data_IF_700002433877
#
_entry.id   IF_700002433877
#
_cell.length_a   1.000
_cell.length_b   1.000
_cell.length_c   1.000
_cell.angle_alpha   90.00
_cell.angle_beta   90.00
_cell.angle_gamma   90.00
#
_symmetry.space_group_name_H-M   'P 1'
#
loop_
_entity.id
_entity.type
_entity.pdbx_description
1 polymer ?
#
# COMPACT_ATOMS: atom_id res chain seq x y z
N UNK A 1 -27.01 -16.75 30.67
CA UNK A 1 -25.73 -17.08 29.74
C UNK A 1 -25.01 -15.78 29.56
N UNK A 2 -23.96 -15.63 30.10
CA UNK A 2 -23.11 -14.71 29.41
C UNK A 2 -23.20 -14.56 28.19
N UNK A 3 -23.34 -13.29 27.43
CA UNK A 3 -23.12 -12.94 25.79
C UNK A 3 -21.63 -12.45 25.73
N UNK A 4 -21.26 -13.56 25.16
CA UNK A 4 -19.46 -13.16 24.79
C UNK A 4 -19.36 -12.26 23.84
N UNK A 5 -19.12 -11.06 24.13
CA UNK A 5 -18.82 -9.96 23.14
C UNK A 5 -17.85 -9.80 22.34
N UNK A 6 -18.10 -10.48 21.01
CA UNK A 6 -16.35 -10.93 20.20
C UNK A 6 -16.03 -9.23 19.86
N UNK A 7 -14.89 -9.45 20.61
CA UNK A 7 -14.30 -7.99 20.22
C UNK A 7 -14.54 -7.70 18.60
N UNK A 8 -15.09 -6.20 18.18
CA UNK A 8 -15.00 -5.72 17.25
C UNK A 8 -13.51 -5.66 16.67
N UNK A 9 -14.17 -6.19 14.86
CA UNK A 9 -12.48 -5.59 14.38
C UNK A 9 -11.97 -4.33 14.62
N UNK A 10 -11.03 -4.23 15.26
CA UNK A 10 -10.11 -3.08 15.50
C UNK A 10 -10.14 -2.93 14.30
N UNK A 11 -10.54 -1.93 13.85
CA UNK A 11 -10.19 -0.55 12.29
C UNK A 11 -9.20 0.21 12.93
N UNK A 12 -8.41 0.21 12.57
CA UNK A 12 -7.18 1.04 13.49
C UNK A 12 -7.50 2.59 12.54
N UNK A 13 -7.68 2.79 13.27
CA UNK A 13 -7.92 4.74 12.85
C UNK A 13 -6.23 4.63 12.23
N UNK A 14 -5.96 4.57 11.10
CA UNK A 14 -4.71 4.58 10.53
C UNK A 14 -4.40 6.27 11.25
N UNK A 15 -3.65 6.26 11.98
CA UNK A 15 -3.17 7.60 12.59
C UNK A 15 -2.71 8.67 11.51
N UNK A 16 -2.88 9.73 12.00
CA UNK A 16 -2.35 10.50 11.29
C UNK A 16 -0.56 10.59 11.45
N UNK A 17 0.44 10.68 10.59
CA UNK A 17 1.79 10.64 10.61
C UNK A 17 2.45 12.05 11.58
N UNK A 18 2.98 11.74 12.51
CA UNK A 18 3.71 12.06 13.33
C UNK A 18 4.63 13.41 12.76
N UNK A 19 5.40 13.08 11.88
CA UNK A 19 6.54 14.23 11.55
C UNK A 19 6.78 14.15 10.00
N UNK A 20 7.70 15.11 9.41
CA UNK A 20 7.62 15.03 7.68
C UNK A 20 8.28 13.66 7.29
N UNK A 21 9.33 12.72 7.94
CA UNK A 21 10.10 11.73 7.37
C UNK A 21 8.65 10.83 7.37
N UNK A 22 8.08 10.25 8.02
CA UNK A 22 6.63 9.61 8.31
C UNK A 22 6.05 10.22 7.32
N UNK A 23 5.46 11.22 7.09
CA UNK A 23 4.44 11.93 6.02
C UNK A 23 5.05 11.01 4.65
N UNK A 24 6.46 11.45 4.05
CA UNK A 24 7.00 10.99 3.03
C UNK A 24 6.96 10.20 2.81
N UNK A 25 6.96 8.70 3.56
CA UNK A 25 6.90 7.22 3.63
C UNK A 25 5.76 6.79 3.56
N UNK A 26 4.50 7.95 4.10
CA UNK A 26 2.95 7.97 3.97
C UNK A 26 2.47 8.03 2.56
N UNK A 27 3.22 9.08 1.96
CA UNK A 27 2.71 9.66 0.71
C UNK A 27 3.44 8.73 -0.32
N UNK A 28 4.39 8.20 0.17
CA UNK A 28 4.73 7.16 -0.86
C UNK A 28 4.38 5.36 -1.12
N UNK A 29 3.67 5.26 -0.31
CA UNK A 29 2.71 4.31 0.22
C UNK A 29 0.97 4.05 -0.28
N UNK A 30 1.87 3.72 -1.56
CA UNK A 30 0.38 3.50 -2.37
C UNK A 30 -0.87 2.65 -1.57
N UNK A 31 -0.90 1.86 -0.70
CA UNK A 31 -1.50 0.81 0.01
C UNK A 31 -2.55 2.12 1.13
N UNK A 32 -1.74 3.00 1.05
CA UNK A 32 -2.30 3.40 2.65
C UNK A 32 -2.69 5.65 2.07
N UNK A 33 -2.06 5.85 1.51
CA UNK A 33 -1.86 7.29 1.13
C UNK A 33 -3.09 8.18 0.92
N UNK A 34 -3.94 7.00 -0.02
CA UNK A 34 -5.40 7.45 -0.20
C UNK A 34 -6.63 7.93 0.66
N UNK A 35 -6.34 7.02 1.80
CA UNK A 35 -6.70 7.33 3.31
C UNK A 35 -7.12 9.35 3.54
N UNK A 36 -5.99 9.63 2.41
CA UNK A 36 -6.25 11.33 2.83
C UNK A 36 -6.86 11.79 1.96
N UNK A 37 -7.88 11.36 1.30
CA UNK A 37 -8.34 11.75 0.26
C UNK A 37 -10.04 11.25 0.80
N UNK A 38 -9.73 10.05 1.34
CA UNK A 38 -11.39 9.48 2.06
C UNK A 38 -12.04 10.55 3.00
N UNK A 39 -10.51 10.96 3.96
CA UNK A 39 -10.83 11.68 5.27
C UNK A 39 -10.68 13.03 5.31
N UNK A 40 -11.62 14.18 5.31
CA UNK A 40 -10.56 15.77 5.03
C UNK A 40 -10.16 16.05 6.25
N UNK A 41 -10.17 15.76 7.59
CA UNK A 41 -8.93 15.88 8.52
C UNK A 41 -7.80 15.60 8.18
N UNK A 42 -7.28 14.33 7.74
CA UNK A 42 -6.03 14.23 7.24
C UNK A 42 -5.44 15.13 6.10
N UNK A 43 -6.41 15.56 4.80
CA UNK A 43 -6.12 16.26 4.12
C UNK A 43 -5.41 17.70 4.78
N UNK A 44 -6.19 17.84 5.87
CA UNK A 44 -5.85 19.39 6.11
C UNK A 44 -4.41 19.09 6.81
N UNK A 45 -4.08 17.63 7.69
CA UNK A 45 -2.86 17.28 8.14
C UNK A 45 -2.07 17.51 6.89
N UNK A 46 -2.29 16.77 6.01
CA UNK A 46 -1.28 16.51 4.73
C UNK A 46 -1.27 18.05 4.31
N UNK A 47 -1.78 18.52 3.80
CA UNK A 47 -1.62 20.06 3.50
C UNK A 47 -0.81 21.04 4.14
N UNK A 48 -1.25 21.09 5.57
CA UNK A 48 -0.02 21.79 6.41
C UNK A 48 1.24 21.14 6.40
N UNK A 49 1.60 19.69 6.18
CA UNK A 49 2.94 19.18 6.49
C UNK A 49 3.44 19.67 4.75
N UNK A 50 2.90 19.18 3.70
CA UNK A 50 3.01 19.37 2.36
C UNK A 50 3.45 20.64 1.82
N UNK A 51 2.90 21.53 2.75
CA UNK A 51 3.39 23.19 2.48
C UNK A 51 4.67 23.62 2.58
N UNK A 52 4.97 22.89 3.87
CA UNK A 52 6.28 23.36 4.53
C UNK A 52 7.47 23.09 3.37
N UNK A 53 8.78 24.15 3.63
CA UNK A 53 9.93 23.86 3.29
C UNK A 53 10.29 22.81 3.60
N UNK A 54 10.80 22.62 4.85
CA UNK A 54 11.14 21.44 5.52
C UNK A 54 10.77 19.84 4.67
N UNK A 55 9.42 19.52 4.35
CA UNK A 55 8.70 18.66 4.00
C UNK A 55 9.23 18.80 2.29
N UNK A 56 9.83 19.04 1.53
CA UNK A 56 10.18 19.48 0.34
C UNK A 56 11.78 19.36 0.53
N UNK A 57 12.29 19.18 1.63
CA UNK A 57 13.59 18.94 1.74
C UNK A 57 13.93 17.13 1.77
N UNK A 58 12.92 16.97 2.67
CA UNK A 58 12.72 15.67 3.81
C UNK A 58 12.32 14.83 2.31
N UNK A 59 11.39 15.14 1.62
CA UNK A 59 11.14 14.83 0.14
C UNK A 59 12.44 14.36 -0.60
N UNK A 60 12.84 15.18 -0.87
CA UNK A 60 13.98 15.40 -1.65
C UNK A 60 15.05 14.43 -1.32
N UNK A 61 15.78 14.35 -0.01
CA UNK A 61 16.27 13.44 0.53
C UNK A 61 15.69 12.39 0.37
N UNK A 62 14.44 11.66 0.44
CA UNK A 62 14.43 10.20 0.72
C UNK A 62 13.93 9.99 -1.04
N UNK A 63 13.89 10.89 -1.97
CA UNK A 63 13.81 10.29 -3.43
C UNK A 63 15.36 10.42 -3.98
N UNK A 64 16.57 10.52 -3.22
CA UNK A 64 17.52 10.18 -3.45
C UNK A 64 18.19 8.58 -3.09
N UNK A 65 17.18 7.98 -1.94
CA UNK A 65 17.76 6.39 -1.66
C UNK A 65 16.77 5.74 -2.26
N UNK A 66 16.96 4.47 -2.77
CA UNK A 66 16.15 3.83 -4.07
C UNK A 66 15.39 3.26 -2.99
N UNK A 67 15.66 3.23 -1.88
CA UNK A 67 14.56 2.10 -1.52
C UNK A 67 13.07 2.45 -1.01
N UNK A 68 12.69 3.86 -1.15
CA UNK A 68 11.51 4.53 -1.15
C UNK A 68 11.10 4.33 -2.87
N UNK A 69 11.82 4.14 -3.63
CA UNK A 69 11.50 4.16 -4.78
C UNK A 69 10.64 2.89 -5.20
N UNK A 70 11.75 1.30 -4.79
CA UNK A 70 11.11 -0.05 -4.50
C UNK A 70 9.93 -0.44 -3.61
N UNK A 71 10.33 0.48 -2.58
CA UNK A 71 8.92 0.37 -1.69
C UNK A 71 7.43 1.29 -2.27
N UNK A 72 7.69 2.27 -2.91
CA UNK A 72 6.62 3.13 -3.41
C UNK A 72 6.07 2.15 -4.81
N UNK A 73 7.17 2.02 -5.48
CA UNK A 73 6.59 0.76 -7.07
C UNK A 73 6.33 -0.81 -6.36
N UNK A 74 6.74 -0.86 -5.35
CA UNK A 74 5.83 -2.09 -4.53
C UNK A 74 4.78 -2.12 -4.34
N UNK A 75 4.46 -0.78 -3.75
CA UNK A 75 3.14 -0.54 -2.98
C UNK A 75 1.82 -0.06 -4.02
N UNK A 76 2.60 0.18 -5.12
CA UNK A 76 1.56 0.52 -6.63
C UNK A 76 1.13 -0.53 -7.52
N UNK A 77 2.00 -1.74 -7.38
CA UNK A 77 1.79 -2.93 -7.99
C UNK A 77 0.66 -3.90 -6.71
N UNK A 78 0.85 -3.57 -5.71
CA UNK A 78 -0.10 -4.16 -4.87
C UNK A 78 -1.85 -3.68 -5.12
N UNK A 79 -2.22 -4.68 -5.43
CA UNK A 79 -3.79 -4.51 -5.38
C UNK A 79 -4.63 -3.91 -4.79
N UNK A 80 -4.19 -3.73 -2.93
CA UNK A 80 -4.78 -2.99 -2.92
C UNK A 80 -4.35 -1.23 -2.72
N UNK A 81 -3.27 -1.00 -3.26
CA UNK A 81 -3.93 0.52 -3.94
C UNK A 81 -5.01 0.91 -4.86
N UNK A 82 -5.86 -0.06 -5.25
CA UNK A 82 -6.59 0.09 -5.93
C UNK A 82 -7.82 0.37 -4.78
N UNK A 83 -8.16 -0.45 -3.98
CA UNK A 83 -9.26 -0.39 -2.77
C UNK A 83 -8.96 1.01 -1.93
N UNK A 84 -7.91 1.25 -1.91
CA UNK A 84 -7.35 2.14 -1.36
C UNK A 84 -7.61 4.02 -1.91
N UNK A 85 -7.86 3.48 -3.38
CA UNK A 85 -8.35 4.86 -3.67
C UNK A 85 -10.04 4.74 -4.37
N UNK A 86 -10.12 3.46 -4.56
CA UNK A 86 -11.69 3.23 -4.75
C UNK A 86 -12.52 4.09 -3.70
N UNK A 87 -11.96 3.62 -2.56
CA UNK A 87 -12.81 4.15 -1.02
C UNK A 87 -12.79 5.84 -1.18
N UNK A 88 -12.43 6.66 -1.86
CA UNK A 88 -12.31 8.06 -2.21
C UNK A 88 -13.49 8.04 -2.63
N UNK A 89 -14.32 6.93 -3.73
CA UNK A 89 -15.37 7.74 -4.39
C UNK A 89 -16.47 7.24 -3.77
N UNK A 90 -16.61 6.79 -2.22
CA UNK A 90 -17.21 6.04 -1.61
C UNK A 90 -18.81 7.18 -1.42
N UNK A 91 -20.11 7.07 -1.37
CA UNK A 91 -21.20 8.36 -1.22
C UNK A 91 -20.68 8.59 -0.11
N UNK A 92 -20.78 8.17 1.29
CA UNK A 92 -19.87 8.35 2.33
C UNK A 92 -18.97 9.40 2.42
N UNK A 93 -17.86 8.98 1.81
CA UNK A 93 -16.82 10.49 1.76
C UNK A 93 -17.04 11.21 0.93
N UNK A 94 -17.85 11.33 -0.25
CA UNK A 94 -18.27 12.43 -1.33
C UNK A 94 -19.25 13.63 0.22
N UNK A 95 -20.44 12.60 0.86
CA UNK A 95 -21.11 13.02 2.23
C UNK A 95 -19.95 14.41 2.92
N UNK A 96 -19.02 13.56 3.49
CA UNK A 96 -17.83 13.54 4.53
C UNK A 96 -17.40 15.09 4.02
N UNK A 97 -17.10 14.88 2.49
CA UNK A 97 -16.32 16.06 2.38
C UNK A 97 -17.38 17.53 1.89
N UNK A 98 -18.66 17.08 1.45
CA UNK A 98 -19.89 18.03 1.43
C UNK A 98 -19.72 18.79 2.88
N UNK A 99 -19.94 17.91 3.77
CA UNK A 99 -19.86 18.96 5.42
C UNK A 99 -19.05 19.53 5.52
N UNK A 100 -17.52 19.19 5.38
CA UNK A 100 -16.09 19.43 5.71
C UNK A 100 -16.62 21.12 4.81
N UNK A 101 -16.84 20.83 3.63
CA UNK A 101 -16.84 22.44 2.94
C UNK A 101 -17.56 23.20 3.47
N UNK A 102 -18.66 22.80 4.50
CA UNK A 102 -19.39 23.62 4.70
C UNK A 102 -19.23 24.15 6.45
N UNK A 103 -18.27 23.31 7.14
CA UNK A 103 -17.87 23.27 8.41
C UNK A 103 -16.80 24.92 8.12
N UNK A 104 -17.57 25.81 8.64
CA UNK A 104 -16.57 27.13 8.67
C UNK A 104 -14.64 26.83 9.70
N UNK A 105 -15.08 25.61 10.80
CA UNK A 105 -13.91 25.29 11.10
C UNK A 105 -12.90 24.81 10.03
N UNK A 106 -12.89 23.74 9.76
CA UNK A 106 -12.35 23.24 8.25
C UNK A 106 -11.82 24.61 6.68
N UNK A 107 -12.53 25.00 6.81
CA UNK A 107 -12.57 26.57 6.06
C UNK A 107 -11.51 27.69 6.74
N UNK A 108 -11.30 27.75 7.71
CA UNK A 108 -10.65 28.29 8.49
C UNK A 108 -9.11 27.79 8.71
N UNK A 109 -9.09 26.28 9.19
CA UNK A 109 -7.86 25.76 9.03
C UNK A 109 -7.08 25.76 7.48
N UNK A 110 -7.94 25.41 6.37
CA UNK A 110 -7.56 25.31 4.98
C UNK A 110 -6.75 26.75 4.95
N UNK A 111 -7.22 27.48 5.11
CA UNK A 111 -6.54 29.05 5.11
C UNK A 111 -5.52 29.50 5.61
N UNK A 112 -5.60 29.10 7.32
CA UNK A 112 -4.66 29.34 8.01
C UNK A 112 -3.23 28.68 7.68
N UNK A 113 -3.34 27.27 7.10
CA UNK A 113 -2.32 26.53 6.07
C UNK A 113 -1.57 27.03 4.81
N UNK A 114 -2.60 28.16 4.37
CA UNK A 114 -1.87 29.05 3.57
C UNK A 114 -1.73 30.24 3.34
N UNK A 115 -1.96 30.96 4.21
CA UNK A 115 -1.33 32.24 4.97
C UNK A 115 -0.47 32.49 6.16
N UNK A 116 -0.11 31.54 7.21
CA UNK A 116 0.37 31.50 7.52
C UNK A 116 1.80 32.18 7.92
N UNK A 117 1.92 33.16 8.43
CA UNK A 117 2.97 33.95 8.41
C UNK A 117 4.20 33.14 8.75
N UNK A 118 4.18 32.54 9.30
CA UNK A 118 5.50 31.79 10.02
C UNK A 118 5.73 31.10 8.75
N UNK A 119 5.22 30.24 8.34
CA UNK A 119 5.72 29.79 7.13
C UNK A 119 6.29 30.26 6.17
N UNK A 120 5.87 31.20 5.62
CA UNK A 120 6.09 32.49 4.93
C UNK A 120 7.47 32.45 5.20
N UNK A 121 8.05 33.35 6.21
CA UNK A 121 9.10 33.33 6.85
C UNK A 121 10.23 32.08 7.10
N UNK A 122 9.75 31.28 6.85
CA UNK A 122 10.40 29.93 6.83
C UNK A 122 10.93 30.13 5.34
N UNK A 123 10.09 29.79 4.58
CA UNK A 123 9.95 29.74 3.29
C UNK A 123 11.11 31.08 2.67
N UNK A 124 11.25 32.15 2.92
CA UNK A 124 12.13 33.30 2.77
C UNK A 124 13.72 33.21 3.49
N UNK A 125 13.40 32.02 4.46
CA UNK A 125 15.14 31.32 4.87
C UNK A 125 15.12 30.29 4.27
N UNK A 126 14.47 29.04 3.81
CA UNK A 126 14.92 27.92 3.09
C UNK A 126 16.18 28.22 2.01
N UNK A 127 16.50 29.08 1.29
CA UNK A 127 17.64 28.86 0.63
C UNK A 127 18.94 29.07 1.78
N UNK A 128 18.78 29.56 2.40
CA UNK A 128 19.56 29.89 3.94
C UNK A 128 19.81 28.59 4.41
N UNK A 129 18.96 27.57 4.41
CA UNK A 129 18.66 26.09 5.44
C UNK A 129 20.07 25.53 4.78
N UNK A 130 21.20 25.54 5.94
CA UNK A 130 22.24 24.21 5.87
C UNK A 130 21.85 22.88 5.38
N UNK A 131 20.23 22.23 5.33
CA UNK A 131 20.39 21.03 5.16
C UNK A 131 19.91 21.30 3.47
N UNK A 132 19.49 22.44 2.94
CA UNK A 132 19.15 22.54 1.56
C UNK A 132 20.44 22.21 0.88
N UNK A 133 21.89 23.20 1.15
CA UNK A 133 23.02 23.40 0.65
C UNK A 133 24.11 21.71 0.73
N UNK A 134 23.71 20.75 2.05
CA UNK A 134 23.80 19.72 2.65
C UNK A 134 23.59 18.64 1.35
N UNK A 135 21.98 19.24 1.24
CA UNK A 135 21.05 18.28 -0.27
C UNK A 135 21.66 18.12 -1.43
N UNK A 136 22.35 19.31 -1.57
CA UNK A 136 22.78 19.86 -2.76
C UNK A 136 24.15 19.63 -3.40
N UNK A 137 25.42 19.18 -2.60
CA UNK A 137 26.38 18.72 -2.31
C UNK A 137 26.18 17.29 -2.04
N UNK A 138 25.16 16.56 -1.45
CA UNK A 138 25.07 15.00 -1.80
C UNK A 138 24.55 14.83 -2.64
N UNK A 139 23.36 15.62 -3.89
CA UNK A 139 23.17 14.96 -5.16
C UNK A 139 24.44 15.04 -6.12
N UNK A 140 25.46 15.46 -5.69
CA UNK A 140 26.72 15.56 -6.52
C UNK A 140 27.49 14.44 -6.17
N UNK A 141 27.09 14.02 -5.11
CA UNK A 141 28.15 12.58 -4.16
C UNK A 141 27.38 11.46 -5.35
N UNK A 142 28.82 10.59 -6.34
CA UNK A 142 28.69 9.72 -7.26
C UNK A 142 27.94 8.59 -6.01
N UNK A 143 28.20 8.10 -4.75
CA UNK A 143 27.90 7.31 -4.05
C UNK A 143 26.32 7.53 -3.89
N UNK A 144 25.47 8.60 -4.50
CA UNK A 144 23.84 8.10 -4.68
C UNK A 144 23.68 7.41 -6.15
N UNK A 145 24.51 7.73 -7.07
CA UNK A 145 23.97 6.91 -7.96
C UNK A 145 24.77 5.34 -8.18
N UNK A 146 25.11 5.12 -7.16
CA UNK A 146 26.43 3.76 -6.77
C UNK A 146 25.34 2.96 -5.96
N UNK A 147 24.46 3.46 -5.57
CA UNK A 147 23.33 2.85 -4.39
C UNK A 147 22.14 2.47 -6.05
N UNK A 148 22.07 3.54 -6.69
CA UNK A 148 20.97 3.21 -7.57
C UNK A 148 21.11 1.86 -8.26
N UNK A 149 22.68 2.08 -9.12
CA UNK A 149 23.07 1.43 -9.52
C UNK A 149 23.21 -0.18 -8.90
N UNK A 150 23.37 -0.28 -7.87
CA UNK A 150 23.08 -1.53 -7.18
C UNK A 150 21.85 -2.38 -6.67
N UNK A 151 21.04 -1.02 -6.94
CA UNK A 151 19.40 -1.27 -6.37
C UNK A 151 19.02 -2.31 -7.91
N UNK A 152 19.57 -1.82 -8.48
CA UNK A 152 18.79 -2.41 -10.29
C UNK A 152 19.24 -3.86 -9.84
N UNK A 153 20.54 -4.26 -9.15
CA UNK A 153 20.17 -5.74 -8.94
C UNK A 153 19.73 -6.60 -7.69
N UNK A 154 19.15 -5.34 -7.07
CA UNK A 154 18.47 -6.08 -5.91
C UNK A 154 17.57 -7.12 -6.24
N UNK A 155 17.78 -8.56 -5.20
CA UNK A 155 16.56 -9.15 -5.20
C UNK A 155 15.13 -9.23 -5.88
N UNK A 156 14.35 -7.98 -4.51
CA UNK A 156 13.32 -7.60 -4.38
C UNK A 156 12.82 -6.42 -6.07
N UNK A 157 13.93 -5.67 -6.97
CA UNK A 157 14.13 -5.24 -8.17
C UNK A 157 13.73 -6.35 -9.28
N UNK A 158 14.40 -7.21 -8.76
CA UNK A 158 14.00 -8.48 -9.96
C UNK A 158 12.75 -9.33 -9.22
N UNK A 159 12.14 -9.58 -8.67
CA UNK A 159 10.97 -9.89 -7.85
C UNK A 159 9.96 -9.51 -8.73
N UNK A 160 10.11 -7.84 -8.41
CA UNK A 160 9.32 -6.40 -8.85
C UNK A 160 8.91 -6.54 -10.76
N UNK A 161 10.35 -6.58 -11.26
CA UNK A 161 10.17 -7.17 -12.58
C UNK A 161 9.73 -8.41 -12.93
N UNK A 162 9.20 -9.22 -12.69
CA UNK A 162 8.80 -10.63 -12.57
C UNK A 162 7.57 -10.85 -12.28
N UNK A 163 7.39 -9.64 -11.22
CA UNK A 163 5.70 -9.89 -11.11
C UNK A 163 4.84 -9.61 -12.00
N UNK A 164 4.62 -8.63 -13.30
CA UNK A 164 3.85 -9.41 -14.12
C UNK A 164 3.86 -10.84 -15.00
N UNK A 165 5.11 -10.86 -14.89
CA UNK A 165 4.59 -12.70 -15.62
C UNK A 165 4.32 -13.88 -14.64
N UNK A 166 3.78 -13.82 -13.11
CA UNK A 166 3.11 -14.13 -12.43
C UNK A 166 1.84 -14.45 -12.76
N UNK A 167 1.08 -15.32 -12.89
CA UNK A 167 -0.29 -15.78 -12.84
C UNK A 167 -0.84 -15.18 -11.93
N UNK A 168 -0.57 -15.43 -10.83
CA UNK A 168 -0.91 -15.02 -9.31
C UNK A 168 -1.07 -13.59 -9.21
N UNK A 169 -0.39 -13.00 -10.20
CA UNK A 169 -0.76 -11.37 -9.80
C UNK A 169 -1.92 -10.69 -10.35
N UNK A 170 -2.17 -11.27 -11.32
CA UNK A 170 -3.38 -11.18 -12.13
C UNK A 170 -4.99 -11.43 -10.69
N UNK A 171 -4.71 -12.56 -10.74
CA UNK A 171 -5.84 -13.10 -9.95
C UNK A 171 -5.82 -12.36 -8.79
N UNK A 172 -5.01 -11.87 -8.12
CA UNK A 172 -4.85 -11.36 -6.98
C UNK A 172 -5.59 -9.61 -7.20
N UNK A 173 -5.16 -9.59 -8.85
CA UNK A 173 -6.10 -7.55 -8.86
C UNK A 173 -7.05 -8.07 -8.68
N UNK A 174 -7.61 -8.90 -10.07
CA UNK A 174 -9.20 -9.55 -10.49
C UNK A 174 -9.97 -9.76 -9.04
N UNK A 175 -9.03 -10.78 -7.98
CA UNK A 175 -9.73 -11.02 -6.79
C UNK A 175 -10.02 -9.41 -6.21
N UNK A 176 -9.11 -8.63 -6.28
CA UNK A 176 -9.45 -7.53 -5.59
C UNK A 176 -10.44 -6.55 -6.11
N UNK A 177 -10.59 -6.58 -7.46
CA UNK A 177 -11.67 -5.73 -7.84
C UNK A 177 -13.10 -6.51 -7.75
N UNK A 178 -12.99 -7.72 -7.93
CA UNK A 178 -14.33 -8.34 -7.57
C UNK A 178 -14.69 -8.19 -5.43
N UNK A 179 -13.82 -7.87 -4.94
CA UNK A 179 -13.88 -7.77 -3.69
C UNK A 179 -15.09 -6.32 -3.35
N UNK A 180 -16.01 -6.81 -2.28
CA UNK A 180 -17.00 -5.57 -2.64
C UNK A 180 -16.62 -4.34 -1.78
N UNK A 181 -15.30 -5.00 -0.44
CA UNK A 181 -14.73 -4.25 0.45
C UNK A 181 -13.60 -3.02 -0.08
N UNK A 182 -13.19 -3.52 -1.60
CA UNK A 182 -12.50 -2.50 -1.80
C UNK A 182 -13.29 -1.22 -2.50
N UNK A 183 -14.45 -1.23 -2.53
CA UNK A 183 -14.90 0.11 -2.94
C UNK A 183 -15.72 0.96 -1.62
N UNK A 184 -15.30 0.64 -0.43
CA UNK A 184 -15.87 1.68 1.02
C UNK A 184 -17.07 1.21 1.34
N UNK A 185 -17.87 1.56 2.43
CA UNK A 185 -18.78 0.52 3.32
C UNK A 185 -19.86 0.85 2.59
N UNK A 186 -20.21 1.75 1.59
CA UNK A 186 -21.87 1.95 1.03
C UNK A 186 -22.04 1.25 -0.29
N UNK A 187 -20.57 0.76 -1.04
CA UNK A 187 -20.52 0.42 -2.17
C UNK A 187 -20.16 -1.46 -1.43
N UNK A 188 -19.55 -1.52 -0.63
CA UNK A 188 -20.01 -3.11 -0.57
C UNK A 188 -20.90 -3.26 0.50
N UNK A 189 -21.75 -2.63 0.78
CA UNK A 189 -23.46 -2.85 1.48
C UNK A 189 -23.64 -3.08 0.25
N UNK A 190 -24.01 -1.94 -0.62
CA UNK A 190 -25.18 -2.52 -2.31
C UNK A 190 -24.81 -3.81 -3.02
N UNK A 191 -23.31 -3.87 -2.92
CA UNK A 191 -22.92 -4.89 -4.02
C UNK A 191 -23.27 -6.25 -2.87
N UNK A 192 -23.83 -6.37 -1.67
CA UNK A 192 -24.24 -7.97 -0.79
C UNK A 192 -25.04 -7.60 -0.60
N UNK A 193 -26.11 -6.49 -1.40
CA UNK A 193 -27.59 -6.28 -1.19
C UNK A 193 -28.35 -7.47 -2.40
N UNK A 194 -29.09 -8.59 -1.37
CA UNK A 194 -29.71 -9.65 -1.83
C UNK A 194 -30.54 -8.80 -3.83
N UNK A 195 -30.11 -9.48 -4.72
CA UNK A 195 -30.78 -8.75 -5.99
C UNK A 195 -29.81 -7.93 -7.29
N UNK A 196 -28.33 -7.45 -6.02
CA UNK A 196 -27.56 -6.77 -7.07
C UNK A 196 -27.08 -7.62 -8.26
N UNK A 197 -27.30 -7.37 -9.25
CA UNK A 197 -26.50 -8.18 -11.11
C UNK A 197 -25.11 -7.76 -10.85
N UNK A 198 -24.19 -8.13 -9.66
CA UNK A 198 -22.97 -8.56 -9.61
C UNK A 198 -22.49 -9.59 -8.09
N UNK A 199 -23.47 -10.20 -7.81
CA UNK A 199 -23.21 -11.33 -7.31
C UNK A 199 -22.71 -12.56 -8.21
N UNK A 200 -21.06 -12.09 -8.77
CA UNK A 200 -20.29 -13.01 -9.27
C UNK A 200 -20.18 -14.06 -7.92
N UNK A 201 -20.73 -14.64 -7.82
CA UNK A 201 -20.72 -16.37 -7.12
C UNK A 201 -18.90 -16.21 -7.26
N UNK A 202 -18.14 -16.07 -6.28
CA UNK A 202 -16.81 -16.13 -6.96
C UNK A 202 -16.89 -17.78 -7.18
N UNK A 203 -16.25 -17.45 -8.78
CA UNK A 203 -16.23 -19.04 -8.85
C UNK A 203 -15.16 -20.00 -8.08
N UNK A 204 -15.42 -20.61 -7.57
CA UNK A 204 -14.45 -21.78 -6.38
C UNK A 204 -13.06 -21.78 -7.15
N UNK A 205 -12.26 -20.92 -6.90
CA UNK A 205 -10.76 -21.33 -7.44
C UNK A 205 -10.78 -22.93 -6.62
N UNK A 206 -10.44 -23.68 -7.67
CA UNK A 206 -10.25 -24.91 -6.65
C UNK A 206 -9.15 -25.00 -5.74
N UNK A 207 -9.63 -24.97 -4.64
CA UNK A 207 -8.90 -25.07 -3.05
C UNK A 207 -7.50 -25.99 -3.86
N UNK A 208 -6.63 -24.70 -3.30
CA UNK A 208 -5.07 -25.59 -3.64
C UNK A 208 -5.41 -27.29 -3.18
N UNK A 209 -4.87 -28.05 -4.11
CA UNK A 209 -4.75 -29.46 -4.17
C UNK A 209 -3.58 -29.59 -2.97
N UNK A 210 -4.40 -30.55 -2.12
CA UNK A 210 -3.48 -30.70 -0.48
C UNK A 210 -2.47 -31.05 -1.37
N UNK A 211 -0.80 -30.52 -1.42
CA UNK A 211 0.16 -31.36 -2.43
C UNK A 211 0.53 -32.67 -0.84
N UNK A 212 -0.17 -33.82 -1.78
CA UNK A 212 0.24 -35.11 -1.80
C UNK A 212 0.96 -35.73 -2.89
N UNK A 213 2.53 -34.83 -2.58
CA UNK A 213 3.84 -35.65 -2.82
C UNK A 213 3.57 -37.08 -2.24
N UNK A 214 3.52 -38.30 -3.40
CA UNK A 214 3.93 -39.87 -3.25
C UNK A 214 5.55 -39.42 -3.06
N UNK A 215 5.79 -39.69 -2.08
CA UNK A 215 7.75 -39.64 -1.91
C UNK A 215 7.78 -40.44 -2.92
N UNK A 216 8.10 -40.56 -3.95
CA UNK A 216 8.70 -42.06 -4.76
C UNK A 216 9.98 -42.27 -4.20
N UNK A 217 9.82 -43.79 -3.53
CA UNK A 217 11.28 -43.95 -3.00
C UNK A 217 12.43 -44.67 -4.49
N UNK A 218 12.83 -43.59 -5.02
CA UNK A 218 13.61 -43.94 -5.94
C UNK A 218 15.12 -44.42 -4.97
N UNK A 219 15.64 -45.54 -5.28
CA UNK A 219 16.71 -46.44 -4.55
C UNK A 219 16.55 -47.05 -3.14
N UNK A 220 15.78 -48.06 -3.26
CA UNK A 220 15.56 -49.29 -2.19
C UNK A 220 16.78 -50.45 -2.80
N UNK A 221 17.67 -50.63 -2.65
CA UNK A 221 18.20 -51.25 -2.97
C UNK A 221 18.18 -53.07 -2.82
N UNK A 222 16.60 -52.94 -2.40
CA UNK A 222 16.25 -54.21 -2.23
C UNK A 222 15.32 -55.36 -3.38
N UNK A 223 15.17 -54.23 -4.10
CA UNK A 223 14.22 -54.46 -5.41
C UNK A 223 15.08 -55.42 -6.49
N UNK A 224 15.61 -55.65 -6.10
CA UNK A 224 16.96 -56.66 -7.28
C UNK A 224 17.39 -58.56 -6.73
N UNK A 225 16.45 -58.59 -5.71
CA UNK A 225 16.65 -59.99 -5.23
C UNK A 225 15.79 -60.72 -4.67
N UNK A 226 14.80 -61.63 -5.79
CA UNK A 226 14.11 -62.61 -5.20
C UNK A 226 13.37 -63.36 -6.72
N UNK A 227 14.25 -63.81 -7.68
CA UNK A 227 13.73 -64.98 -8.37
C UNK A 227 14.28 -66.43 -7.59
N UNK A 228 13.44 -67.15 -7.54
CA UNK A 228 13.08 -68.54 -7.18
C UNK A 228 11.85 -69.05 -7.47
N UNK A 229 11.42 -69.89 -8.10
CA UNK A 229 10.46 -70.61 -8.62
C UNK A 229 9.23 -71.06 -7.86
N UNK A 230 7.86 -71.38 -8.20
CA UNK A 230 6.68 -71.82 -7.88
C UNK A 230 6.67 -73.66 -7.46
N UNK A 231 6.60 -74.35 -7.09
CA UNK A 231 6.20 -75.54 -7.83
C UNK A 231 4.56 -75.77 -7.22
N UNK A 232 3.88 -76.54 -8.61
CA UNK A 232 2.49 -76.90 -8.56
C UNK A 232 2.19 -78.05 -7.91
N UNK A 233 0.90 -77.98 -7.33
CA UNK A 233 0.41 -79.13 -7.24
C UNK A 233 -1.52 -78.39 -8.23
#
# INVERSE_FOLDING_TARGET
>A
MPVNSAPAPNVQASAVPANTAEWVNYLSDFTRNGDMLADPKKFIAALATVSEPEFLLAASKAMMEPNLYLQSTATLMDPRAYSNFAKAMDPVVLAAWSQALMDPQFISAAQTVMTDPNKLMRWAMAPMDPRALALLLNALNPNVYLKFATAAQDPRTLNMASAPLNPNWYGAWMGNMANPQAYGPTMNNLMKAPGYPGQMQAVPYPQAYPQMYPAVPMLDPRMFGAMVPVPMR
#
